data_IF_451722057498
#
_entry.id   IF_451722057498
#
_cell.length_a   1.000
_cell.length_b   1.000
_cell.length_c   1.000
_cell.angle_alpha   90.00
_cell.angle_beta   90.00
_cell.angle_gamma   90.00
#
_symmetry.space_group_name_H-M   'P 1'
#
loop_
_entity.id
_entity.type
_entity.pdbx_description
1 polymer ?
#
# COMPACT_ATOMS: atom_id res chain seq x y z
N UNK A 1 18.93 -63.55 12.85
CA UNK A 1 18.24 -63.58 13.10
C UNK A 1 16.92 -63.22 13.34
N UNK A 2 15.80 -63.51 12.42
CA UNK A 2 14.47 -63.02 12.48
C UNK A 2 13.43 -63.89 13.75
N UNK A 3 12.55 -63.82 14.04
CA UNK A 3 11.58 -64.16 13.48
C UNK A 3 9.80 -63.57 14.13
N UNK A 4 9.28 -63.04 12.87
CA UNK A 4 7.53 -63.15 13.48
C UNK A 4 7.01 -62.14 13.95
N UNK A 5 6.51 -60.83 13.23
CA UNK A 5 4.73 -61.17 12.52
C UNK A 5 4.23 -61.23 13.89
N UNK A 6 3.21 -60.62 14.55
CA UNK A 6 1.48 -60.71 14.27
C UNK A 6 0.55 -59.66 13.57
N UNK A 7 -0.31 -60.31 13.04
CA UNK A 7 -1.22 -60.02 12.13
C UNK A 7 -2.32 -59.58 12.70
N UNK A 8 -3.12 -58.13 12.44
CA UNK A 8 -4.46 -58.29 12.45
C UNK A 8 -5.08 -57.58 11.62
N UNK A 9 -5.96 -58.47 11.12
CA UNK A 9 -7.26 -58.42 9.38
C UNK A 9 -8.28 -57.78 9.91
N UNK A 10 -8.61 -56.55 9.32
CA UNK A 10 -9.94 -56.21 9.23
C UNK A 10 -10.12 -55.17 8.30
N UNK A 11 -10.29 -55.29 7.18
CA UNK A 11 -11.35 -56.00 6.32
C UNK A 11 -12.68 -55.55 5.87
N UNK A 12 -12.98 -54.38 5.16
CA UNK A 12 -13.94 -54.09 4.29
C UNK A 12 -13.75 -53.56 2.71
N UNK A 13 -13.40 -54.32 1.92
CA UNK A 13 -13.58 -54.04 0.41
C UNK A 13 -14.92 -53.82 0.08
N UNK A 14 -15.26 -52.51 -0.54
CA UNK A 14 -16.54 -52.60 -1.82
C UNK A 14 -15.77 -52.28 -2.96
N UNK A 15 -15.51 -52.92 -4.27
CA UNK A 15 -15.24 -52.04 -5.46
C UNK A 15 -16.72 -51.59 -5.72
N UNK A 16 -16.41 -50.51 -6.98
CA UNK A 16 -17.41 -50.55 -8.06
C UNK A 16 -17.09 -48.82 -8.24
N UNK A 17 -16.27 -49.22 -9.54
CA UNK A 17 -16.90 -48.25 -11.09
C UNK A 17 -17.13 -47.14 -11.72
N UNK A 18 -15.87 -46.41 -12.15
CA UNK A 18 -16.54 -46.02 -13.04
C UNK A 18 -16.89 -44.12 -13.47
N UNK A 19 -16.81 -43.38 -13.67
CA UNK A 19 -16.78 -42.37 -15.22
C UNK A 19 -17.97 -41.26 -14.32
N UNK A 20 -17.34 -40.47 -14.60
CA UNK A 20 -18.55 -39.02 -14.80
C UNK A 20 -17.76 -37.71 -14.56
N UNK A 21 -16.97 -36.98 -15.44
CA UNK A 21 -17.01 -35.64 -15.90
C UNK A 21 -18.62 -34.98 -15.19
N UNK A 22 -18.58 -34.15 -14.05
CA UNK A 22 -19.79 -33.62 -13.66
C UNK A 22 -19.51 -33.06 -12.13
N UNK A 23 -19.57 -31.62 -12.76
CA UNK A 23 -19.52 -30.81 -11.08
C UNK A 23 -20.89 -31.07 -10.46
N UNK A 24 -21.17 -30.88 -9.38
CA UNK A 24 -22.29 -29.95 -8.39
C UNK A 24 -21.81 -28.94 -8.10
N UNK A 25 -22.15 -27.56 -7.82
CA UNK A 25 -22.47 -26.69 -7.25
C UNK A 25 -23.30 -27.25 -5.87
N UNK A 26 -21.86 -26.86 -4.85
CA UNK A 26 -22.35 -27.51 -3.78
C UNK A 26 -22.27 -25.25 -2.73
N UNK A 27 -23.38 -25.03 -2.46
CA UNK A 27 -23.46 -23.98 -2.05
C UNK A 27 -22.97 -24.43 -0.33
N UNK A 28 -21.68 -24.23 0.16
CA UNK A 28 -21.24 -23.86 1.63
C UNK A 28 -21.30 -22.71 1.63
N UNK A 29 -21.83 -21.94 2.73
CA UNK A 29 -22.05 -20.76 3.24
C UNK A 29 -20.33 -20.53 3.70
N UNK A 30 -20.00 -19.34 3.55
CA UNK A 30 -19.06 -18.72 4.60
C UNK A 30 -19.71 -17.51 4.50
N UNK A 31 -20.07 -17.34 5.55
CA UNK A 31 -20.37 -16.74 7.06
C UNK A 31 -18.99 -16.25 7.42
N UNK A 32 -18.35 -16.58 7.40
CA UNK A 32 -16.89 -15.81 8.50
C UNK A 32 -16.86 -14.58 7.69
N UNK A 33 -16.95 -13.81 8.92
CA UNK A 33 -16.53 -11.97 8.53
C UNK A 33 -15.23 -12.23 8.38
N UNK A 34 -14.94 -12.52 7.04
CA UNK A 34 -13.32 -11.80 6.64
C UNK A 34 -13.19 -10.75 7.19
N UNK A 35 -12.53 -10.36 8.46
CA UNK A 35 -12.39 -9.05 8.42
C UNK A 35 -12.08 -7.72 7.12
N UNK A 36 -12.86 -6.89 7.13
CA UNK A 36 -12.71 -6.06 6.20
C UNK A 36 -11.39 -5.88 5.91
N UNK A 37 -10.40 -6.25 5.13
CA UNK A 37 -9.36 -5.52 4.69
C UNK A 37 -8.99 -4.69 3.32
N UNK A 38 -8.28 -3.61 3.89
CA UNK A 38 -8.33 -2.26 2.69
C UNK A 38 -7.44 -3.15 2.18
N UNK A 39 -7.79 -3.45 0.88
CA UNK A 39 -6.74 -3.55 -0.18
C UNK A 39 -6.15 -2.21 -0.99
N UNK A 40 -5.34 -2.35 -1.99
CA UNK A 40 -5.01 -1.12 -2.98
C UNK A 40 -5.95 -0.18 -3.94
N UNK A 41 -7.12 -1.35 -4.11
CA UNK A 41 -8.60 -1.11 -4.72
C UNK A 41 -10.02 -1.13 -4.83
N UNK A 42 -9.63 -1.69 -3.26
CA UNK A 42 -11.20 -1.66 -2.25
C UNK A 42 -11.71 -0.30 -1.75
N UNK A 43 -12.98 -0.10 -2.41
CA UNK A 43 -13.51 1.82 -1.81
C UNK A 43 -14.37 1.61 -1.01
N UNK A 44 -14.99 1.16 -0.67
CA UNK A 44 -16.16 0.79 0.03
C UNK A 44 -16.36 0.50 1.77
N UNK A 45 -15.98 1.69 2.45
CA UNK A 45 -16.23 1.15 4.33
C UNK A 45 -14.45 1.96 4.92
N UNK A 46 -13.43 2.03 3.45
CA UNK A 46 -11.92 2.25 4.00
C UNK A 46 -11.81 3.84 3.63
N UNK A 47 -11.10 4.53 4.34
CA UNK A 47 -10.15 5.59 4.78
C UNK A 47 -8.42 5.93 4.60
N UNK A 48 -8.05 6.88 4.41
CA UNK A 48 -6.52 6.80 4.80
C UNK A 48 -6.38 7.36 5.95
N UNK A 49 -5.42 6.66 7.34
CA UNK A 49 -5.19 7.57 7.83
C UNK A 49 -3.78 7.67 8.38
N UNK A 50 -3.47 8.69 8.73
CA UNK A 50 -1.57 8.53 9.54
C UNK A 50 -1.29 8.46 10.54
N UNK A 51 -0.44 7.42 10.66
CA UNK A 51 -0.17 6.76 11.87
C UNK A 51 1.05 7.45 12.23
N UNK A 52 1.21 8.55 13.23
CA UNK A 52 2.33 8.56 13.74
C UNK A 52 3.07 7.73 14.84
N UNK A 53 4.42 7.47 14.50
CA UNK A 53 5.14 6.50 15.52
C UNK A 53 5.79 7.22 17.01
N UNK A 54 6.01 6.54 17.56
CA UNK A 54 5.84 7.14 19.06
C UNK A 54 7.85 7.52 19.28
N UNK A 55 8.26 6.96 18.03
CA UNK A 55 10.07 7.47 18.25
C UNK A 55 10.04 7.33 16.62
N UNK A 56 10.84 7.93 15.51
CA UNK A 56 10.95 7.53 14.44
C UNK A 56 11.97 6.58 14.27
N UNK A 57 11.53 5.79 13.17
CA UNK A 57 12.08 4.57 12.74
C UNK A 57 12.69 4.62 10.89
N UNK A 58 13.67 3.62 11.03
CA UNK A 58 14.46 3.44 9.65
C UNK A 58 12.92 2.89 8.75
N UNK A 59 12.83 3.08 7.38
CA UNK A 59 11.47 2.95 6.43
C UNK A 59 11.53 1.37 6.85
N UNK A 60 12.13 0.29 6.65
CA UNK A 60 11.55 -1.08 6.78
C UNK A 60 11.36 -1.18 8.05
N UNK A 61 11.51 -0.70 9.05
CA UNK A 61 11.04 -0.93 10.43
C UNK A 61 9.41 -0.19 10.86
N UNK A 62 9.48 1.12 10.15
CA UNK A 62 8.14 1.70 10.35
C UNK A 62 6.88 0.87 9.30
N UNK A 63 7.33 0.00 7.95
CA UNK A 63 6.81 -0.27 7.32
C UNK A 63 6.06 -1.89 8.05
N UNK A 64 7.07 -2.32 8.89
CA UNK A 64 6.96 -3.87 9.67
C UNK A 64 6.08 -3.40 10.77
N UNK A 65 5.57 -1.95 11.40
CA UNK A 65 5.12 -1.66 12.19
C UNK A 65 3.71 -1.63 11.82
N UNK A 66 3.55 -1.19 10.36
CA UNK A 66 1.91 -1.29 9.90
C UNK A 66 1.42 -2.58 9.25
N UNK A 67 2.41 -3.86 9.18
CA UNK A 67 1.87 -4.37 7.80
C UNK A 67 0.97 -6.03 8.70
N UNK A 68 0.87 -5.50 10.33
CA UNK A 68 -0.14 -6.17 10.56
C UNK A 68 -1.46 -5.40 10.55
N UNK A 69 -2.08 -4.67 10.13
CA UNK A 69 -3.10 -3.95 10.47
C UNK A 69 -3.37 -4.49 9.33
N UNK A 70 -5.14 -4.41 9.04
CA UNK A 70 -6.51 -4.75 8.13
C UNK A 70 -6.17 -3.96 7.16
N UNK A 71 -4.73 -3.54 6.65
CA UNK A 71 -4.71 -2.28 5.59
C UNK A 71 -3.54 -2.25 4.47
N UNK A 72 -3.46 -1.39 3.63
CA UNK A 72 -1.97 -1.13 2.94
C UNK A 72 -1.42 0.47 3.67
N UNK A 73 0.12 -0.03 3.32
CA UNK A 73 0.65 1.27 3.42
C UNK A 73 0.72 2.49 2.45
N UNK A 74 0.90 2.90 2.09
CA UNK A 74 0.27 4.32 1.12
C UNK A 74 1.62 5.18 0.75
N UNK A 75 2.05 5.78 1.93
CA UNK A 75 2.60 7.01 2.08
C UNK A 75 3.48 6.86 3.30
N UNK A 76 4.09 7.97 3.31
CA UNK A 76 5.50 8.13 4.72
C UNK A 76 5.91 9.03 4.45
N UNK A 77 5.93 9.72 5.96
CA UNK A 77 6.70 11.01 6.40
C UNK A 77 8.33 11.15 7.08
N UNK A 78 9.06 11.53 6.42
CA UNK A 78 10.71 11.55 7.19
C UNK A 78 10.28 12.18 8.14
N UNK A 79 11.81 12.15 9.17
CA UNK A 79 12.01 13.14 9.84
C UNK A 79 12.88 14.51 9.78
N UNK A 80 12.92 14.57 8.48
CA UNK A 80 13.85 15.71 7.94
C UNK A 80 13.05 15.58 6.83
N UNK A 81 13.83 17.39 6.34
CA UNK A 81 13.37 17.25 4.42
C UNK A 81 14.84 17.07 3.61
N UNK A 82 14.11 16.62 2.43
CA UNK A 82 15.31 16.35 1.57
C UNK A 82 14.66 17.28 0.59
N UNK A 83 15.97 17.53 -0.29
CA UNK A 83 15.55 17.90 -2.42
C UNK A 83 15.14 17.19 -3.27
N UNK A 84 13.81 17.17 -3.66
CA UNK A 84 13.49 15.77 -4.19
C UNK A 84 12.86 16.66 -5.15
N UNK A 85 12.85 16.24 -6.40
CA UNK A 85 13.03 16.70 -8.25
C UNK A 85 11.33 17.22 -7.95
N UNK A 86 11.21 18.18 -8.88
CA UNK A 86 9.77 18.97 -8.94
C UNK A 86 9.40 18.37 -10.23
N UNK A 87 7.90 18.35 -9.99
CA UNK A 87 6.84 17.74 -11.57
C UNK A 87 6.91 19.76 -12.28
N UNK A 88 8.04 19.21 -13.31
CA UNK A 88 8.14 20.11 -14.47
C UNK A 88 7.89 19.64 -15.33
N UNK A 89 7.55 20.92 -16.61
CA UNK A 89 6.65 20.45 -17.81
C UNK A 89 7.94 21.18 -18.96
N UNK A 90 8.89 21.98 -18.43
CA UNK A 90 10.38 22.33 -18.80
C UNK A 90 10.88 21.17 -20.07
N UNK A 91 11.36 22.10 -21.11
CA UNK A 91 12.08 21.84 -22.12
C UNK A 91 13.13 19.94 -21.48
N UNK A 92 13.12 19.47 -22.71
CA UNK A 92 14.48 18.66 -22.67
C UNK A 92 16.17 18.87 -22.25
N UNK A 93 16.16 18.73 -21.14
CA UNK A 93 17.83 18.91 -21.01
C UNK A 93 18.17 19.52 -20.19
N UNK A 94 17.21 20.86 -19.54
CA UNK A 94 17.79 21.63 -18.50
C UNK A 94 17.45 20.82 -17.06
N UNK A 95 18.60 21.29 -15.91
CA UNK A 95 18.11 20.45 -14.62
C UNK A 95 16.69 21.10 -14.31
N UNK A 96 16.51 19.42 -13.75
CA UNK A 96 14.93 19.34 -13.06
C UNK A 96 14.83 20.45 -12.01
N UNK A 97 14.65 21.43 -11.50
CA UNK A 97 14.35 21.90 -9.84
C UNK A 97 14.14 21.51 -8.93
N UNK A 98 14.71 21.67 -7.55
CA UNK A 98 14.30 20.64 -6.16
C UNK A 98 13.87 21.15 -5.33
N UNK A 99 12.64 21.03 -4.53
CA UNK A 99 12.23 21.82 -3.41
C UNK A 99 11.93 20.96 -2.21
N UNK A 100 12.55 21.24 -1.29
CA UNK A 100 12.14 20.29 0.01
C UNK A 100 10.83 19.55 0.37
N UNK A 101 11.17 18.27 0.56
CA UNK A 101 9.93 17.17 0.88
C UNK A 101 10.11 16.32 2.44
N UNK A 102 9.10 15.76 3.05
CA UNK A 102 9.40 15.17 3.87
C UNK A 102 8.91 13.35 3.64
N UNK A 103 7.82 13.68 2.18
CA UNK A 103 6.90 12.78 1.63
C UNK A 103 7.60 11.30 0.71
N UNK A 104 7.03 10.57 1.01
CA UNK A 104 6.81 10.01 -0.04
C UNK A 104 6.09 8.76 -0.39
N UNK A 105 5.58 8.32 -1.39
CA UNK A 105 4.79 7.28 -1.94
C UNK A 105 5.55 6.17 -1.76
N UNK A 106 4.98 4.77 -0.43
CA UNK A 106 5.55 3.79 -0.81
C UNK A 106 5.51 2.72 -1.76
N UNK A 107 6.83 2.69 -2.36
CA UNK A 107 7.21 1.82 -3.20
C UNK A 107 6.01 2.20 -4.99
N UNK A 108 6.82 3.65 -4.99
CA UNK A 108 6.78 4.53 -5.99
C UNK A 108 6.79 3.72 -7.05
N UNK A 109 8.44 2.96 -7.27
CA UNK A 109 8.45 2.35 -8.85
C UNK A 109 7.74 1.26 -8.96
N UNK A 110 6.99 0.43 -8.14
CA UNK A 110 5.67 -1.16 -8.22
C UNK A 110 4.49 -0.32 -8.40
N UNK A 111 4.33 1.06 -8.60
CA UNK A 111 2.86 1.42 -8.46
C UNK A 111 2.48 1.24 -10.13
N UNK A 112 3.34 1.66 -10.47
CA UNK A 112 3.37 1.41 -12.18
C UNK A 112 3.43 -0.24 -12.52
N UNK A 113 3.82 -1.26 -12.12
CA UNK A 113 4.27 -2.18 -12.07
C UNK A 113 2.82 -3.07 -12.08
N UNK A 114 2.20 -3.26 -10.40
CA UNK A 114 1.40 -2.88 -9.90
C UNK A 114 -0.24 -2.90 -11.19
N UNK A 115 -0.26 -1.65 -11.67
CA UNK A 115 -1.56 -1.23 -12.75
C UNK A 115 -1.19 -2.28 -13.88
N UNK A 116 0.03 -2.51 -14.10
CA UNK A 116 -0.16 -3.17 -15.61
C UNK A 116 -0.37 -4.54 -15.54
N UNK A 117 -0.14 -5.09 -13.99
CA UNK A 117 -0.48 -7.04 -13.65
C UNK A 117 -1.84 -6.86 -13.49
N UNK A 118 -2.86 -5.78 -13.46
CA UNK A 118 -4.35 -5.69 -12.91
C UNK A 118 -5.39 -5.23 -14.50
N UNK A 119 -4.18 -4.69 -15.22
CA UNK A 119 -5.06 -4.52 -16.63
C UNK A 119 -5.99 -5.38 -16.94
N UNK A 120 -7.06 -4.75 -17.35
CA UNK A 120 -8.24 -5.58 -17.89
C UNK A 120 -8.76 -6.44 -16.94
N UNK A 121 -8.56 -6.86 -15.83
CA UNK A 121 -9.05 -7.92 -14.71
C UNK A 121 -9.62 -6.61 -13.61
N UNK A 122 -8.98 -5.40 -13.45
CA UNK A 122 -9.13 -4.32 -12.20
C UNK A 122 -9.09 -2.87 -12.90
N UNK A 123 -7.59 -2.64 -13.46
CA UNK A 123 -7.90 -1.72 -13.94
C UNK A 123 -7.92 -1.23 -15.29
N UNK A 124 -8.28 -0.22 -15.78
CA UNK A 124 -8.38 -0.03 -17.43
C UNK A 124 -7.12 0.00 -17.90
N UNK A 125 -7.67 -0.06 -19.60
CA UNK A 125 -6.42 -0.56 -20.40
C UNK A 125 -5.36 1.00 -19.86
N UNK A 126 -4.31 0.73 -19.80
CA UNK A 126 -3.41 2.28 -19.50
C UNK A 126 -2.82 2.80 -20.85
N UNK A 127 -3.02 2.19 -22.10
CA UNK A 127 -2.80 2.68 -23.56
C UNK A 127 -3.65 3.93 -23.70
N UNK A 128 -2.75 4.95 -23.97
CA UNK A 128 -3.38 6.61 -23.83
C UNK A 128 -3.21 7.53 -22.86
N UNK A 129 -3.26 6.67 -21.73
CA UNK A 129 -3.38 7.30 -20.07
C UNK A 129 -1.68 7.91 -19.70
N UNK A 130 -1.54 8.97 -20.49
CA UNK A 130 0.12 9.85 -20.01
C UNK A 130 -0.32 10.78 -18.75
N UNK A 131 0.16 10.25 -17.94
CA UNK A 131 1.01 10.96 -16.47
C UNK A 131 2.35 11.05 -17.05
N UNK A 132 2.78 12.54 -16.87
CA UNK A 132 3.69 12.88 -17.47
C UNK A 132 5.11 12.34 -16.60
N UNK A 133 6.34 11.70 -17.55
CA UNK A 133 7.48 11.14 -16.76
C UNK A 133 7.79 11.78 -15.16
N UNK A 134 7.47 13.41 -15.32
CA UNK A 134 8.17 14.10 -14.61
C UNK A 134 7.40 13.66 -13.28
N UNK A 135 5.52 13.11 -13.21
CA UNK A 135 5.39 13.13 -11.80
C UNK A 135 6.38 11.77 -11.45
N UNK A 136 6.49 10.77 -12.29
CA UNK A 136 6.75 9.04 -11.76
C UNK A 136 8.49 9.50 -11.34
N UNK A 137 9.11 10.32 -12.05
CA UNK A 137 10.77 10.50 -12.04
C UNK A 137 10.08 11.30 -10.37
N UNK A 138 9.54 11.92 -9.78
CA UNK A 138 9.57 12.71 -8.79
C UNK A 138 9.18 11.95 -7.35
N UNK A 139 8.03 11.03 -8.14
CA UNK A 139 7.74 9.53 -6.74
C UNK A 139 8.66 9.00 -6.48
N UNK A 140 9.50 8.55 -8.08
CA UNK A 140 10.27 7.53 -7.47
C UNK A 140 11.50 7.82 -6.57
N UNK A 141 12.12 9.19 -6.89
CA UNK A 141 13.12 9.73 -6.18
C UNK A 141 12.29 10.35 -4.72
N UNK A 142 11.47 10.57 -4.42
CA UNK A 142 10.78 10.50 -2.78
C UNK A 142 10.83 9.43 -2.37
N UNK A 143 10.53 8.20 -3.09
CA UNK A 143 10.91 7.30 -2.32
C UNK A 143 12.10 6.36 -2.31
N UNK A 144 13.47 6.68 -3.52
CA UNK A 144 14.34 6.08 -3.19
C UNK A 144 15.22 7.11 -2.00
N UNK A 145 14.77 8.17 -2.10
CA UNK A 145 15.59 8.78 -1.18
C UNK A 145 15.31 8.42 0.52
N UNK A 146 13.77 8.06 0.43
CA UNK A 146 13.14 7.48 2.27
C UNK A 146 13.88 6.35 2.36
N UNK A 147 14.66 5.52 1.57
CA UNK A 147 15.30 4.18 1.19
C UNK A 147 16.57 4.46 2.12
N UNK A 148 17.69 5.81 1.84
CA UNK A 148 18.86 5.99 2.07
C UNK A 148 19.06 5.21 3.88
N UNK A 149 20.37 4.98 3.21
CA UNK A 149 20.71 4.97 5.29
C UNK A 149 20.86 5.99 6.48
N UNK A 150 20.25 6.10 7.29
CA UNK A 150 20.09 6.25 8.20
C UNK A 150 19.04 7.64 8.16
N UNK A 151 17.90 7.42 7.08
CA UNK A 151 16.48 8.34 7.22
C UNK A 151 15.74 7.59 7.78
N UNK A 152 14.76 8.37 8.65
CA UNK A 152 14.04 7.96 9.69
C UNK A 152 12.50 8.46 9.42
N UNK A 153 11.95 7.60 9.47
CA UNK A 153 10.42 7.86 9.94
C UNK A 153 9.03 8.56 10.62
N UNK A 154 8.36 9.48 10.80
CA UNK A 154 8.21 9.61 11.93
C UNK A 154 6.14 9.52 11.46
N UNK A 155 5.94 9.66 10.25
CA UNK A 155 4.46 8.72 10.61
C UNK A 155 4.55 8.15 9.18
N UNK A 156 3.26 6.99 9.23
CA UNK A 156 2.80 6.08 7.72
C UNK A 156 1.50 6.54 7.35
N UNK A 157 0.95 6.57 6.29
CA UNK A 157 0.04 6.98 5.83
C UNK A 157 -0.52 5.27 5.28
N UNK A 158 -1.87 4.66 6.24
CA UNK A 158 -1.95 3.24 5.55
C UNK A 158 -3.73 3.14 5.66
N UNK A 159 -3.83 2.81 4.53
CA UNK A 159 -5.32 2.86 3.87
C UNK A 159 -6.12 1.59 4.96
N UNK A 160 -6.70 2.06 5.39
CA UNK A 160 -8.07 1.20 6.84
C UNK A 160 -9.36 1.04 6.70
N UNK A 161 -10.04 -0.27 7.74
CA UNK A 161 -11.40 0.29 7.43
C UNK A 161 -11.74 1.63 8.63
N UNK A 162 -12.63 1.85 7.92
CA UNK A 162 -13.14 3.09 9.16
C UNK A 162 -13.98 2.54 10.69
N UNK A 163 -14.20 1.28 10.05
CA UNK A 163 -14.71 1.09 11.77
C UNK A 163 -13.88 0.27 12.61
N UNK A 164 -12.19 0.30 12.38
CA UNK A 164 -11.00 -0.48 12.75
C UNK A 164 -10.39 0.44 13.54
N UNK A 165 -10.79 1.86 13.61
CA UNK A 165 -10.26 2.77 14.50
C UNK A 165 -11.23 3.53 15.39
N UNK A 166 -12.16 3.24 15.17
CA UNK A 166 -13.34 3.95 16.35
C UNK A 166 -12.84 3.99 18.09
N UNK A 167 -11.66 3.13 18.04
CA UNK A 167 -11.28 3.66 19.69
C UNK A 167 -9.95 3.87 20.12
N UNK A 168 -8.86 4.92 18.93
CA UNK A 168 -8.31 5.61 18.65
C UNK A 168 -6.79 4.51 18.13
N UNK A 169 -5.65 5.08 18.23
CA UNK A 169 -4.59 4.82 17.28
C UNK A 169 -4.16 3.52 18.17
N UNK A 170 -3.74 2.19 16.72
CA UNK A 170 -3.53 1.27 16.99
C UNK A 170 -2.16 1.30 18.18
N UNK A 171 -2.14 -0.17 18.59
CA UNK A 171 -0.81 -0.66 19.93
C UNK A 171 0.79 0.06 18.99
N UNK A 172 1.10 0.63 19.82
CA UNK A 172 2.48 0.97 18.76
C UNK A 172 2.56 1.91 18.46
N UNK A 173 1.38 3.88 18.27
CA UNK A 173 1.29 4.47 17.85
C UNK A 173 0.90 5.67 18.38
N UNK A 174 1.45 6.40 18.51
CA UNK A 174 1.06 7.84 19.59
C UNK A 174 -0.01 8.53 18.82
N UNK A 175 -0.37 8.56 18.08
CA UNK A 175 -1.00 9.50 17.01
C UNK A 175 -1.92 8.47 15.84
N UNK A 176 -3.37 9.00 15.46
CA UNK A 176 -3.73 8.43 13.98
C UNK A 176 -4.43 9.93 14.01
N UNK A 177 -4.42 10.03 12.86
CA UNK A 177 -4.86 10.90 11.92
C UNK A 177 -5.90 10.90 10.31
N UNK A 178 -7.09 10.93 10.32
CA UNK A 178 -8.10 10.92 9.01
C UNK A 178 -6.73 11.94 8.70
N UNK A 179 -6.59 11.48 6.81
CA UNK A 179 -5.78 12.35 5.95
C UNK A 179 -7.07 12.18 4.83
N UNK A 180 -6.89 13.59 4.09
CA UNK A 180 -7.47 13.76 2.77
C UNK A 180 -7.06 12.99 1.71
N UNK A 181 -7.65 12.22 0.75
CA UNK A 181 -7.22 11.67 -0.26
C UNK A 181 -8.60 11.24 -1.27
N UNK A 182 -7.76 11.00 -2.61
CA UNK A 182 -8.85 10.82 -3.49
C UNK A 182 -8.32 9.75 -4.22
N UNK A 183 -8.93 9.43 -4.98
CA UNK A 183 -8.95 8.56 -6.25
C UNK A 183 -8.98 9.32 -7.57
N UNK A 184 -7.76 8.57 -8.71
CA UNK A 184 -8.12 8.93 -9.82
C UNK A 184 -9.21 8.97 -10.69
N UNK A 185 -9.73 9.76 -11.03
CA UNK A 185 -11.04 9.86 -11.91
C UNK A 185 -10.55 8.33 -12.94
N UNK A 186 -12.05 7.55 -12.58
CA UNK A 186 -12.12 6.49 -13.68
C UNK A 186 -13.10 6.81 -14.26
N UNK A 187 -13.58 6.12 -15.38
CA UNK A 187 -14.43 5.88 -16.30
C UNK A 187 -15.60 5.61 -15.75
N UNK A 188 -15.01 4.30 -14.85
CA UNK A 188 -16.40 3.28 -14.57
C UNK A 188 -15.71 2.79 -12.92
N UNK A 189 -16.06 3.28 -11.79
CA UNK A 189 -15.60 3.04 -10.53
C UNK A 189 -15.86 1.70 -10.01
N UNK A 190 -16.70 1.24 -10.73
CA UNK A 190 -17.68 -0.68 -10.54
C UNK A 190 -16.31 -1.30 -11.09
N UNK A 191 -15.72 -0.85 -12.46
CA UNK A 191 -14.59 -1.59 -13.11
C UNK A 191 -13.14 -1.27 -12.15
N UNK A 192 -13.09 0.11 -11.90
CA UNK A 192 -11.63 0.56 -11.18
C UNK A 192 -11.99 1.32 -10.68
N UNK A 193 -11.42 1.23 -9.62
CA UNK A 193 -11.73 2.74 -8.36
C UNK A 193 -10.29 3.65 -8.49
N UNK A 194 -9.64 3.64 -9.12
CA UNK A 194 -8.87 4.60 -9.56
C UNK A 194 -7.76 4.31 -8.65
N UNK A 195 -6.57 5.06 -9.01
CA UNK A 195 -5.34 5.00 -7.77
C UNK A 195 -5.14 5.95 -6.46
N UNK A 196 -4.89 5.08 -5.89
CA UNK A 196 -5.42 6.16 -4.12
C UNK A 196 -4.25 7.24 -4.12
N UNK A 197 -4.44 8.54 -4.15
CA UNK A 197 -3.33 9.48 -4.32
C UNK A 197 -4.11 10.35 -2.62
N UNK A 198 -2.90 10.97 -2.16
CA UNK A 198 -3.21 11.71 -0.90
C UNK A 198 -3.43 13.18 -1.82
N UNK A 199 -4.21 13.82 -1.90
CA UNK A 199 -5.19 15.34 -1.49
C UNK A 199 -3.64 15.96 -1.30
N UNK A 200 -2.72 15.81 -0.24
CA UNK A 200 -1.59 16.69 0.22
C UNK A 200 -0.43 15.77 0.45
N UNK A 201 0.92 16.05 0.00
CA UNK A 201 2.00 15.59 0.51
C UNK A 201 2.72 16.11 2.21
N UNK A 202 1.25 17.12 2.70
CA UNK A 202 1.88 18.03 4.15
C UNK A 202 0.94 16.91 4.45
N UNK A 203 1.65 16.49 6.05
CA UNK A 203 1.18 16.14 7.35
C UNK A 203 0.52 17.06 8.12
N UNK A 204 -0.78 16.46 8.85
CA UNK A 204 -1.89 17.44 9.46
C UNK A 204 -0.46 18.75 10.43
N UNK A 205 -0.70 19.79 10.45
CA UNK A 205 0.25 20.75 11.65
C UNK A 205 0.28 19.68 12.78
N UNK A 206 1.16 20.33 13.68
CA UNK A 206 1.26 19.79 15.56
C UNK A 206 1.73 18.20 15.69
N UNK A 207 1.75 17.62 14.75
CA UNK A 207 1.65 15.77 15.13
C UNK A 207 3.41 15.36 15.07
N UNK A 208 3.87 15.86 13.58
CA UNK A 208 5.21 15.68 13.23
C UNK A 208 6.49 16.66 14.04
N UNK A 209 7.69 16.05 14.02
CA UNK A 209 8.76 17.00 14.45
C UNK A 209 8.95 18.33 13.39
N UNK A 210 8.95 19.79 13.57
CA UNK A 210 9.34 21.11 12.53
C UNK A 210 11.04 20.69 12.26
N UNK A 211 11.67 19.84 11.53
CA UNK A 211 12.95 20.05 11.71
C UNK A 211 13.43 21.69 9.92
N UNK A 212 14.83 21.93 10.59
CA UNK A 212 14.89 22.66 9.27
C UNK A 212 14.20 22.66 7.82
N UNK A 213 14.27 23.11 6.92
CA UNK A 213 14.12 22.83 5.50
C UNK A 213 15.77 23.22 4.83
N UNK A 214 15.86 22.47 4.30
CA UNK A 214 17.58 22.76 3.40
C UNK A 214 17.07 23.14 2.18
N UNK A 215 18.23 24.39 1.96
CA UNK A 215 18.49 25.04 0.48
C UNK A 215 18.63 24.09 -0.66
N UNK A 216 17.01 24.07 -1.64
CA UNK A 216 17.25 22.95 -2.64
C UNK A 216 17.36 24.27 -3.84
N UNK A 217 17.87 23.60 -4.57
CA UNK A 217 17.96 23.98 -6.26
C UNK A 217 16.38 25.06 -6.79
N UNK A 218 16.66 26.04 -7.29
CA UNK A 218 15.41 26.76 -7.71
C UNK A 218 16.05 27.53 -8.69
N UNK A 219 16.31 26.97 -10.07
CA UNK A 219 16.35 27.41 -11.06
C UNK A 219 17.80 28.86 -11.20
#
# INVERSE_FOLDING_TARGET
MKPAAVLILAGALLLGACGGSGSPFASVGTSEAAGLACGYYDVEGCAVYGLVLPTPLPTAAALAAVAGLPGVAVALWRSDFACVLDITMGPPGEPVPTYPSRFAYVDAAGIRARRMDTEGSLAPPITGLHISQSYWNHWEDQWAQAQEEGVLIEAVAVYLPREFVADGPPSGFRVMVRLPWRRTDTLDPALYAGELLLESEMFPAGYLSSPAEPACATE
#
